data_IF_125052309387
#
_entry.id   IF_125052309387
#
_cell.length_a   1.000
_cell.length_b   1.000
_cell.length_c   1.000
_cell.angle_alpha   90.00
_cell.angle_beta   90.00
_cell.angle_gamma   90.00
#
_symmetry.space_group_name_H-M   'P 1'
#
loop_
_entity.id
_entity.type
_entity.pdbx_description
1 polymer ?
#
# COMPACT_ATOMS: atom_id res chain seq x y z
N UNK A 1 22.36 -11.84 -34.43
CA UNK A 1 23.36 -10.57 -33.59
C UNK A 1 23.07 -11.38 -32.20
N UNK A 2 24.05 -11.73 -31.60
CA UNK A 2 24.35 -12.15 -30.01
C UNK A 2 25.28 -11.13 -29.74
N UNK A 3 25.27 -10.82 -28.37
CA UNK A 3 26.49 -10.27 -27.68
C UNK A 3 27.67 -11.21 -27.50
N UNK A 4 28.56 -10.71 -27.40
CA UNK A 4 30.05 -11.50 -27.06
C UNK A 4 30.12 -12.09 -25.94
N UNK A 5 30.69 -12.74 -25.27
CA UNK A 5 30.46 -13.23 -23.43
C UNK A 5 31.14 -12.14 -22.80
N UNK A 6 32.15 -11.51 -23.58
CA UNK A 6 32.84 -10.62 -22.65
C UNK A 6 31.69 -8.98 -22.41
N UNK A 7 30.97 -8.25 -23.13
CA UNK A 7 30.10 -7.55 -23.01
C UNK A 7 28.70 -8.19 -22.34
N UNK A 8 28.20 -9.37 -22.07
CA UNK A 8 27.40 -9.71 -21.23
C UNK A 8 28.35 -10.24 -19.61
N UNK A 9 29.36 -10.34 -19.75
CA UNK A 9 29.75 -9.66 -18.17
C UNK A 9 30.32 -8.88 -17.76
N UNK A 10 30.50 -7.34 -18.75
CA UNK A 10 30.57 -6.39 -17.91
C UNK A 10 29.62 -5.75 -18.27
N UNK A 11 28.69 -6.08 -18.49
CA UNK A 11 27.39 -5.40 -18.14
C UNK A 11 26.52 -6.28 -17.26
N UNK A 12 26.43 -7.57 -16.98
CA UNK A 12 26.05 -7.88 -15.77
C UNK A 12 26.97 -7.18 -14.62
N UNK A 13 28.30 -7.27 -14.45
CA UNK A 13 28.70 -6.59 -13.33
C UNK A 13 28.42 -5.24 -13.49
N UNK A 14 28.00 -4.16 -14.06
CA UNK A 14 27.51 -2.97 -14.26
C UNK A 14 26.48 -3.06 -13.57
N UNK A 15 25.26 -3.89 -13.89
CA UNK A 15 24.20 -4.17 -13.33
C UNK A 15 24.39 -4.56 -11.54
N UNK A 16 24.96 -4.78 -11.32
CA UNK A 16 25.28 -5.63 -9.53
C UNK A 16 25.68 -4.25 -9.19
N UNK A 17 26.92 -3.42 -9.58
CA UNK A 17 27.57 -2.92 -9.42
C UNK A 17 26.78 -1.13 -9.02
N UNK A 18 25.45 -0.73 -10.09
CA UNK A 18 24.67 0.09 -10.52
C UNK A 18 23.47 -0.11 -10.03
N UNK A 19 22.71 -0.59 -8.85
CA UNK A 19 21.43 -0.37 -8.80
C UNK A 19 20.39 0.48 -9.13
N UNK A 20 18.93 -0.13 -9.42
CA UNK A 20 18.00 0.84 -9.95
C UNK A 20 18.05 1.80 -9.44
N UNK A 21 18.38 3.29 -9.72
CA UNK A 21 18.04 4.86 -8.78
C UNK A 21 16.49 5.22 -9.17
N UNK A 22 16.21 5.73 -8.46
CA UNK A 22 14.56 6.41 -8.41
C UNK A 22 14.59 7.56 -9.42
N UNK A 23 15.67 8.25 -10.13
CA UNK A 23 15.15 8.44 -11.58
C UNK A 23 15.28 7.72 -12.56
N UNK A 24 15.67 6.86 -13.06
CA UNK A 24 15.64 5.69 -13.59
C UNK A 24 14.06 5.40 -13.40
N UNK A 25 13.58 4.85 -12.44
CA UNK A 25 12.37 4.72 -12.10
C UNK A 25 10.95 5.83 -12.33
N UNK A 26 11.25 6.52 -12.19
CA UNK A 26 10.86 8.27 -12.07
C UNK A 26 10.46 8.57 -13.84
N UNK A 27 11.91 8.07 -14.66
CA UNK A 27 11.72 8.34 -16.26
C UNK A 27 11.25 6.74 -16.77
N UNK A 28 11.19 5.84 -16.45
CA UNK A 28 10.20 4.76 -16.77
C UNK A 28 8.69 4.84 -16.70
N UNK A 29 8.13 5.50 -15.43
CA UNK A 29 6.95 5.99 -15.48
C UNK A 29 6.44 6.92 -16.33
N UNK A 30 7.68 7.87 -16.60
CA UNK A 30 7.16 9.15 -17.61
C UNK A 30 7.19 8.70 -18.94
N UNK A 31 7.94 7.73 -19.28
CA UNK A 31 8.35 6.93 -20.72
C UNK A 31 6.84 5.98 -21.21
N UNK A 32 6.04 5.36 -19.59
CA UNK A 32 5.06 4.35 -19.99
C UNK A 32 3.91 5.57 -20.38
N UNK A 33 3.80 7.13 -20.08
CA UNK A 33 2.39 7.77 -20.07
C UNK A 33 2.71 7.85 -21.82
N UNK A 34 3.78 7.88 -21.63
CA UNK A 34 3.74 8.24 -23.70
C UNK A 34 3.75 7.23 -24.71
N UNK A 35 4.01 6.25 -23.76
CA UNK A 35 4.79 5.08 -25.48
C UNK A 35 3.66 4.10 -24.85
N UNK A 36 2.89 3.51 -23.62
CA UNK A 36 2.50 2.76 -22.81
C UNK A 36 3.28 1.63 -22.64
N UNK A 37 4.73 1.52 -22.85
CA UNK A 37 5.36 -0.13 -22.65
C UNK A 37 6.54 0.75 -21.25
N UNK A 38 7.08 -0.26 -21.01
CA UNK A 38 7.69 -0.39 -19.71
C UNK A 38 9.41 -1.38 -20.08
N UNK A 39 10.28 -0.48 -19.58
CA UNK A 39 11.88 -1.84 -19.06
C UNK A 39 11.24 -2.59 -18.33
N UNK A 40 11.40 -3.86 -18.92
CA UNK A 40 11.08 -4.87 -17.42
C UNK A 40 12.63 -5.19 -16.42
N UNK A 41 13.43 -4.50 -17.23
CA UNK A 41 14.75 -4.60 -15.93
C UNK A 41 14.95 -2.95 -15.58
N UNK A 42 13.95 -2.30 -15.37
CA UNK A 42 13.80 -1.44 -14.31
C UNK A 42 12.76 -1.75 -13.28
N UNK A 43 11.54 -2.41 -14.02
CA UNK A 43 10.69 -3.19 -13.37
C UNK A 43 11.32 -4.16 -12.45
N UNK A 44 12.16 -4.67 -12.55
CA UNK A 44 12.48 -6.68 -12.38
C UNK A 44 14.26 -6.45 -11.97
N UNK A 45 14.47 -5.42 -11.31
CA UNK A 45 16.06 -5.58 -11.26
C UNK A 45 16.39 -6.93 -10.49
N UNK A 46 17.43 -7.44 -11.35
CA UNK A 46 18.26 -8.77 -11.09
C UNK A 46 17.12 -9.63 -12.07
N UNK A 47 16.42 -9.51 -12.95
CA UNK A 47 15.89 -9.81 -14.29
C UNK A 47 17.11 -10.88 -15.17
N UNK A 48 18.13 -10.19 -15.22
CA UNK A 48 18.99 -10.27 -16.02
C UNK A 48 19.54 -10.75 -15.73
N UNK A 49 20.22 -11.72 -14.83
CA UNK A 49 20.62 -12.75 -14.05
C UNK A 49 20.32 -13.92 -14.54
N UNK A 50 18.84 -13.77 -14.51
CA UNK A 50 17.98 -15.05 -15.64
C UNK A 50 18.03 -15.52 -16.93
N UNK A 51 18.23 -14.01 -17.45
CA UNK A 51 18.36 -14.26 -19.06
C UNK A 51 19.58 -14.23 -19.43
N UNK A 52 20.37 -13.65 -19.26
CA UNK A 52 22.07 -13.79 -19.15
C UNK A 52 23.38 -14.19 -17.97
N UNK A 53 22.84 -14.47 -16.87
CA UNK A 53 23.54 -14.71 -15.79
C UNK A 53 23.57 -15.75 -15.07
N UNK A 54 23.90 -15.75 -13.55
CA UNK A 54 24.26 -17.10 -13.16
C UNK A 54 22.99 -17.51 -12.53
N UNK A 55 21.93 -17.21 -12.99
CA UNK A 55 20.67 -17.84 -12.82
C UNK A 55 19.76 -18.94 -14.07
N UNK A 56 20.72 -18.47 -15.37
CA UNK A 56 19.82 -18.88 -16.50
C UNK A 56 19.14 -20.60 -16.30
N UNK A 57 17.84 -20.75 -16.56
CA UNK A 57 17.26 -21.33 -16.76
C UNK A 57 16.56 -22.11 -15.29
N UNK A 58 16.44 -20.91 -14.41
CA UNK A 58 15.59 -20.62 -13.01
C UNK A 58 14.29 -20.15 -13.61
N UNK A 59 13.31 -20.56 -12.61
CA UNK A 59 11.92 -19.80 -13.18
C UNK A 59 12.72 -18.31 -12.17
N UNK A 60 12.25 -17.33 -12.72
CA UNK A 60 11.51 -15.60 -11.96
C UNK A 60 10.95 -15.56 -11.23
N UNK A 61 11.08 -15.55 -9.87
CA UNK A 61 10.26 -15.52 -8.57
C UNK A 61 10.30 -13.98 -7.96
N UNK A 62 10.94 -13.61 -8.75
CA UNK A 62 11.13 -11.87 -8.49
C UNK A 62 9.80 -11.08 -8.15
N UNK A 63 9.72 -10.74 -6.78
CA UNK A 63 8.94 -9.32 -6.79
C UNK A 63 8.96 -8.21 -7.84
N UNK A 64 8.14 -8.47 -9.07
CA UNK A 64 7.90 -7.22 -10.27
C UNK A 64 7.91 -6.08 -8.94
N UNK A 65 8.95 -4.77 -9.18
CA UNK A 65 8.47 -3.83 -8.61
C UNK A 65 7.77 -3.40 -9.18
N UNK A 66 5.93 -3.54 -8.60
CA UNK A 66 4.61 -3.02 -9.19
C UNK A 66 5.53 -1.22 -9.68
N UNK A 67 5.57 -0.66 -10.47
CA UNK A 67 6.12 0.49 -11.27
C UNK A 67 4.78 1.09 -11.18
N UNK A 68 3.34 0.96 -10.43
CA UNK A 68 2.29 2.18 -10.46
C UNK A 68 2.58 2.93 -9.00
N UNK A 69 1.70 4.45 -9.04
CA UNK A 69 2.13 4.78 -8.11
C UNK A 69 1.30 4.39 -6.66
N UNK A 70 1.71 5.00 -5.46
CA UNK A 70 1.39 3.86 -4.33
C UNK A 70 -0.19 4.44 -4.27
N UNK A 71 -0.90 3.36 -4.26
CA UNK A 71 -2.87 3.57 -4.18
C UNK A 71 -3.08 2.73 -3.01
N UNK A 72 -3.82 2.67 -2.56
CA UNK A 72 -5.23 2.19 -1.29
C UNK A 72 -5.82 1.56 -2.38
N UNK A 73 -6.00 0.46 -2.54
CA UNK A 73 -7.40 -0.32 -3.25
C UNK A 73 -8.73 -0.74 -2.46
N UNK A 74 -8.23 -0.28 -0.88
CA UNK A 74 -9.29 -0.95 -0.02
C UNK A 74 -8.67 -0.61 1.67
N UNK A 75 -10.26 0.44 1.97
CA UNK A 75 -11.07 0.45 1.67
C UNK A 75 -11.07 1.61 0.94
N UNK A 76 -12.10 1.61 0.04
CA UNK A 76 -12.29 2.59 -1.46
C UNK A 76 -12.45 4.14 -0.46
N UNK A 77 -11.39 4.96 -1.60
CA UNK A 77 -11.01 6.22 -0.73
C UNK A 77 -11.98 6.90 -0.52
N UNK A 78 -12.76 8.13 0.39
CA UNK A 78 -13.58 8.98 0.75
C UNK A 78 -15.25 7.75 0.66
N UNK A 79 -15.45 6.71 0.78
CA UNK A 79 -16.46 5.61 1.65
C UNK A 79 -16.46 6.16 2.56
N UNK A 80 -17.87 5.60 3.47
CA UNK A 80 -18.36 5.58 5.13
C UNK A 80 -18.79 4.27 5.15
N UNK A 81 -17.86 3.72 6.47
CA UNK A 81 -18.39 3.04 7.32
C UNK A 81 -19.38 3.22 8.39
N UNK A 82 -20.20 2.90 8.63
CA UNK A 82 -21.26 2.82 9.50
C UNK A 82 -21.44 2.10 10.21
N UNK A 83 -21.05 1.97 11.47
CA UNK A 83 -21.64 1.28 12.85
C UNK A 83 -22.80 1.26 13.34
N UNK A 84 -23.90 1.58 12.90
CA UNK A 84 -24.92 1.95 13.14
C UNK A 84 -25.36 2.69 14.49
N UNK A 85 -26.68 2.22 15.09
CA UNK A 85 -27.10 2.65 16.36
C UNK A 85 -27.07 1.55 17.29
N UNK A 86 -26.24 1.96 18.74
CA UNK A 86 -25.88 1.16 19.89
C UNK A 86 -26.63 1.97 20.81
N UNK A 87 -27.11 1.46 21.77
CA UNK A 87 -26.69 1.79 23.88
C UNK A 87 -25.33 2.47 23.54
N UNK A 88 -25.23 3.87 24.19
CA UNK A 88 -24.21 4.11 25.02
C UNK A 88 -24.05 3.41 26.33
N UNK A 89 -22.22 3.13 26.39
CA UNK A 89 -21.61 2.29 27.16
C UNK A 89 -21.79 1.02 26.41
N UNK A 90 -21.61 0.45 25.28
CA UNK A 90 -22.02 -0.81 24.34
C UNK A 90 -20.76 -0.24 23.11
N UNK A 91 -20.44 -1.82 22.82
CA UNK A 91 -19.48 -1.72 21.76
C UNK A 91 -19.72 -2.31 20.56
N UNK A 92 -19.35 -2.10 19.18
CA UNK A 92 -19.97 -2.65 18.13
C UNK A 92 -18.29 -2.64 17.01
N UNK A 93 -18.05 -3.74 16.87
CA UNK A 93 -16.95 -3.77 15.66
C UNK A 93 -17.20 -4.02 14.12
N UNK A 94 -16.01 -3.64 13.56
CA UNK A 94 -16.19 -4.19 11.94
C UNK A 94 -14.52 -4.27 11.77
N UNK A 95 -14.56 -5.24 11.19
CA UNK A 95 -13.37 -5.54 10.15
C UNK A 95 -13.16 -5.70 8.74
N UNK A 96 -12.13 -4.44 8.43
CA UNK A 96 -12.22 -4.02 7.30
C UNK A 96 -11.25 -4.69 6.44
N UNK A 97 -10.77 -5.03 5.43
CA UNK A 97 -10.00 -5.36 4.50
C UNK A 97 -8.85 -4.00 4.47
N UNK A 98 -7.62 -4.04 4.66
CA UNK A 98 -6.69 -3.10 3.81
C UNK A 98 -5.84 -3.70 3.21
N UNK A 99 -5.78 -2.96 1.97
CA UNK A 99 -5.63 -3.91 0.42
C UNK A 99 -4.54 -2.40 -0.17
N UNK A 100 -3.40 -2.55 -0.36
CA UNK A 100 -3.08 -1.39 -1.13
C UNK A 100 -1.73 -2.28 -1.94
N UNK A 101 -1.18 -1.63 -3.00
CA UNK A 101 0.02 -1.29 -3.82
C UNK A 101 0.95 -0.51 -4.11
N UNK A 102 1.98 -1.21 -4.13
CA UNK A 102 3.59 -0.03 -5.12
C UNK A 102 3.78 0.44 -3.94
N UNK A 103 3.22 0.72 -2.61
CA UNK A 103 4.07 1.20 -1.35
C UNK A 103 5.51 0.89 -1.49
N UNK A 104 6.12 2.13 -1.32
CA UNK A 104 7.46 2.11 -0.97
C UNK A 104 8.38 2.16 0.64
N UNK A 105 7.04 2.09 1.54
CA UNK A 105 7.75 1.75 3.01
C UNK A 105 6.19 1.57 3.50
N UNK A 106 6.03 1.12 4.55
CA UNK A 106 5.10 0.46 5.40
C UNK A 106 3.74 1.69 5.76
N UNK A 107 2.67 1.14 5.36
CA UNK A 107 0.97 2.25 6.00
C UNK A 107 0.93 2.05 6.70
N UNK A 108 0.78 3.78 6.95
CA UNK A 108 0.59 3.88 8.64
C UNK A 108 -1.19 4.44 9.13
N UNK A 109 -1.67 3.75 9.70
CA UNK A 109 -3.22 3.66 10.04
C UNK A 109 -3.23 4.44 11.03
N UNK A 110 -4.42 5.47 11.28
CA UNK A 110 -4.82 6.12 12.88
C UNK A 110 -6.46 6.65 12.02
N UNK A 111 -7.16 6.68 13.81
CA UNK A 111 -8.69 7.80 13.89
C UNK A 111 -8.15 9.52 14.00
N UNK A 112 -8.63 9.92 13.36
CA UNK A 112 -9.05 11.46 13.49
C UNK A 112 -10.33 12.02 13.26
N UNK A 113 -10.38 13.21 14.14
CA UNK A 113 -11.25 13.78 13.90
C UNK A 113 -11.64 14.43 15.46
N UNK A 114 -13.23 14.76 14.92
CA UNK A 114 -13.83 15.41 16.41
C UNK A 114 -14.00 14.17 17.55
N UNK A 115 -15.08 13.44 16.80
CA UNK A 115 -15.60 11.91 17.46
C UNK A 115 -14.25 10.89 17.43
N UNK A 116 -12.99 11.16 17.38
CA UNK A 116 -11.96 10.05 17.47
C UNK A 116 -12.00 9.30 18.88
N UNK A 117 -12.45 9.82 19.52
CA UNK A 117 -12.03 8.80 20.88
C UNK A 117 -13.05 8.37 21.09
N UNK A 118 -14.10 8.00 20.50
CA UNK A 118 -15.81 7.10 20.19
C UNK A 118 -15.42 5.89 19.80
N UNK A 119 -14.17 5.87 19.00
CA UNK A 119 -13.87 4.85 18.24
C UNK A 119 -12.86 3.90 18.64
N UNK A 120 -12.17 3.11 18.42
CA UNK A 120 -11.19 2.77 19.28
C UNK A 120 -10.12 0.96 18.52
N UNK A 121 -9.51 0.92 18.93
CA UNK A 121 -8.76 -0.62 18.96
C UNK A 121 -8.37 -0.92 16.90
N UNK A 122 -8.00 -0.12 16.71
CA UNK A 122 -6.79 -0.22 15.41
C UNK A 122 -5.82 -1.56 15.80
N UNK A 123 -6.66 -2.91 15.35
CA UNK A 123 -5.16 -3.76 15.80
C UNK A 123 -3.89 -3.60 15.39
N UNK A 124 -3.76 -3.12 14.39
CA UNK A 124 -2.41 -2.07 13.96
C UNK A 124 -2.52 -0.55 13.35
N UNK A 125 -0.89 -0.28 13.87
CA UNK A 125 -0.87 1.35 13.14
C UNK A 125 -0.08 1.11 11.97
N UNK A 126 0.71 0.04 11.95
CA UNK A 126 1.58 -0.03 10.58
C UNK A 126 1.44 -1.38 9.97
N UNK A 127 1.13 -1.39 8.60
CA UNK A 127 1.66 -2.67 7.49
C UNK A 127 2.26 -2.52 6.50
N UNK A 128 2.62 -3.57 6.97
CA UNK A 128 4.12 -3.56 4.99
C UNK A 128 3.46 -3.83 3.87
N UNK A 129 4.27 -3.56 3.39
CA UNK A 129 4.00 -3.58 1.68
C UNK A 129 3.44 -5.20 1.20
N UNK A 130 3.86 -5.65 1.70
CA UNK A 130 3.61 -7.31 1.52
C UNK A 130 2.07 -7.74 2.10
N UNK A 131 2.08 -7.52 3.57
CA UNK A 131 0.89 -7.40 3.93
C UNK A 131 -0.43 -6.74 3.44
N UNK A 132 -0.04 -5.51 3.15
CA UNK A 132 -0.61 -4.92 2.58
C UNK A 132 -1.61 -5.05 0.92
N UNK A 133 -0.67 -5.53 0.41
CA UNK A 133 -0.71 -6.52 -1.11
C UNK A 133 -1.01 -7.66 -1.13
N UNK A 134 -1.39 -8.54 -0.35
CA UNK A 134 -2.15 -9.60 0.04
C UNK A 134 -3.98 -8.97 0.93
N UNK A 135 -3.96 -7.90 1.13
CA UNK A 135 -4.70 -7.83 2.01
C UNK A 135 -4.74 -8.08 3.58
N UNK A 136 -5.20 -7.18 4.21
CA UNK A 136 -4.65 -7.28 5.84
C UNK A 136 -5.88 -6.55 6.18
N UNK A 137 -6.69 -7.60 7.59
CA UNK A 137 -7.75 -7.29 8.25
C UNK A 137 -7.26 -6.21 9.30
N UNK A 138 -8.08 -5.14 9.12
CA UNK A 138 -8.29 -4.33 10.25
C UNK A 138 -9.33 -4.05 11.42
N UNK A 139 -9.26 -4.12 12.50
CA UNK A 139 -10.56 -4.19 12.81
C UNK A 139 -10.87 -2.34 13.66
N UNK A 140 -11.48 -2.26 13.85
CA UNK A 140 -12.42 -0.61 14.49
C UNK A 140 -13.66 -1.19 14.93
N UNK A 141 -13.38 -0.64 16.36
CA UNK A 141 -14.32 -1.01 17.31
C UNK A 141 -15.19 1.04 17.72
N UNK A 142 -16.15 0.43 17.50
CA UNK A 142 -17.25 1.47 17.72
C UNK A 142 -17.58 1.66 19.70
N UNK A 143 -16.87 2.53 20.41
CA UNK A 143 -17.46 2.23 21.82
C UNK A 143 -17.83 3.51 22.39
N UNK A 144 -19.23 4.47 22.04
CA UNK A 144 -19.73 5.44 22.24
C UNK A 144 -19.64 5.51 23.89
N UNK A 145 -19.38 6.99 24.61
CA UNK A 145 -19.25 6.87 26.19
C UNK A 145 -20.27 8.23 26.08
N UNK A 146 -20.76 8.90 25.01
CA UNK A 146 -22.35 10.10 25.38
C UNK A 146 -23.35 9.79 23.68
N UNK A 147 -24.28 9.95 24.08
CA UNK A 147 -25.28 9.75 23.30
C UNK A 147 -25.45 10.75 22.31
N UNK A 148 -25.73 10.85 20.64
CA UNK A 148 -25.16 11.35 19.28
C UNK A 148 -25.14 10.74 18.39
N UNK A 149 -24.65 11.11 17.55
CA UNK A 149 -24.04 11.07 16.49
C UNK A 149 -22.58 11.19 16.09
N UNK A 150 -21.89 10.56 16.05
CA UNK A 150 -20.12 10.65 16.32
C UNK A 150 -19.93 9.98 14.62
N UNK A 151 -18.65 11.09 13.98
CA UNK A 151 -18.31 10.82 12.69
C UNK A 151 -16.52 10.99 13.23
N UNK A 152 -15.54 10.50 12.49
CA UNK A 152 -14.18 10.51 12.61
C UNK A 152 -14.11 9.96 11.38
N UNK A 153 -12.53 9.96 10.78
CA UNK A 153 -12.04 9.70 9.87
C UNK A 153 -10.86 8.25 10.28
N UNK A 154 -11.05 7.31 9.52
CA UNK A 154 -9.72 6.17 9.08
C UNK A 154 -8.90 7.26 8.30
N UNK A 155 -7.51 7.74 8.45
CA UNK A 155 -6.68 8.03 7.66
C UNK A 155 -5.32 6.99 7.53
N UNK A 156 -4.85 6.57 6.12
CA UNK A 156 -3.86 5.65 5.57
C UNK A 156 -2.68 7.18 5.38
N UNK A 157 -1.56 7.25 5.79
CA UNK A 157 -0.71 7.77 5.12
C UNK A 157 0.91 6.99 5.13
N UNK A 158 1.45 7.86 5.00
CA UNK A 158 3.22 7.34 4.52
C UNK A 158 3.10 6.26 3.18
N UNK A 159 3.75 5.13 3.52
CA UNK A 159 3.92 4.07 2.30
C UNK A 159 3.96 4.90 1.05
N UNK A 160 4.39 6.26 0.59
CA UNK A 160 4.28 6.80 -0.36
C UNK A 160 2.59 7.30 -0.99
N UNK A 161 2.30 7.09 0.09
CA UNK A 161 1.02 8.18 -0.91
C UNK A 161 0.93 9.16 -0.44
N UNK A 162 0.09 10.33 -1.10
CA UNK A 162 0.27 11.61 -0.76
C UNK A 162 0.71 12.18 1.06
N UNK A 163 1.07 13.11 0.97
CA UNK A 163 1.41 13.68 2.11
C UNK A 163 0.27 13.84 3.32
N UNK A 164 -0.94 14.86 2.65
CA UNK A 164 -1.93 14.67 3.21
C UNK A 164 -2.92 13.19 3.82
N UNK A 165 -2.16 12.15 2.98
CA UNK A 165 -2.95 11.13 3.71
C UNK A 165 -4.07 10.63 2.69
N UNK A 166 -4.71 9.23 2.95
CA UNK A 166 -5.78 9.53 1.89
C UNK A 166 -6.93 8.75 3.50
N UNK A 167 -8.29 8.64 3.10
CA UNK A 167 -8.81 8.04 4.38
C UNK A 167 -10.55 7.73 3.62
N UNK A 168 -10.68 6.88 4.74
CA UNK A 168 -12.62 6.70 5.08
C UNK A 168 -13.25 7.75 5.87
N UNK A 169 -14.70 7.78 5.86
CA UNK A 169 -15.07 8.41 6.96
C UNK A 169 -15.73 7.10 8.00
N UNK A 170 -15.80 7.43 9.17
CA UNK A 170 -16.58 6.22 10.01
C UNK A 170 -17.72 6.82 10.78
N UNK A 171 -18.54 6.52 11.12
CA UNK A 171 -20.26 6.96 11.86
C UNK A 171 -20.73 5.88 12.12
N UNK A 172 -21.22 6.28 13.61
CA UNK A 172 -21.93 5.59 14.89
C UNK A 172 -23.33 6.57 15.27
N UNK A 173 -24.11 6.18 15.58
CA UNK A 173 -25.52 6.75 16.23
C UNK A 173 -25.07 6.06 17.69
N UNK A 174 -25.52 6.73 19.13
CA UNK A 174 -25.58 6.35 20.20
C UNK A 174 -27.09 6.88 20.98
N UNK A 175 -27.62 5.92 21.50
CA UNK A 175 -28.86 6.42 22.60
C UNK A 175 -28.89 5.82 23.27
N UNK A 176 -29.79 5.82 24.24
CA UNK A 176 -30.10 5.92 25.76
C UNK A 176 -30.49 4.05 25.75
N UNK A 177 -30.17 3.38 26.42
CA UNK A 177 -30.89 2.40 26.70
C UNK A 177 -32.23 2.07 26.88
#
# INVERSE_FOLDING_TARGET
LTLSKWAYDMLLDWARKDPVSQKEIDRNKAVFKIQNNRNPFIDNPGLEEYIWGNKMGDVYTGESQTTGDPELIYPVVGSTIDFGEIAVGKSVSIEMVVKAQNLTNNLRVKIYGTNKDQFKNLTVNSISPSMATKGFNVKVTYSPSVIGEHTARILFYDGGLPETGVGVEIKGVSREV
#
